data_IF_194925113279
#
_entry.id   IF_194925113279
#
_cell.length_a   1.000
_cell.length_b   1.000
_cell.length_c   1.000
_cell.angle_alpha   90.00
_cell.angle_beta   90.00
_cell.angle_gamma   90.00
#
_symmetry.space_group_name_H-M   'P 1'
#
loop_
_entity.id
_entity.type
_entity.pdbx_description
1 polymer ?
#
# COMPACT_ATOMS: atom_id res chain seq x y z
N UNK A 1 -52.78 -28.37 75.65
CA UNK A 1 -53.24 -29.12 74.74
C UNK A 1 -53.90 -28.54 73.27
N UNK A 2 -53.11 -28.64 72.32
CA UNK A 2 -53.60 -28.32 71.40
C UNK A 2 -54.80 -28.93 70.68
N UNK A 3 -55.71 -28.47 69.67
CA UNK A 3 -54.95 -29.06 68.26
C UNK A 3 -55.31 -28.10 67.31
N UNK A 4 -54.73 -28.80 66.18
CA UNK A 4 -54.83 -28.54 64.88
C UNK A 4 -56.36 -27.70 64.10
N UNK A 5 -56.07 -27.11 63.11
CA UNK A 5 -56.33 -27.34 61.78
C UNK A 5 -56.46 -26.58 60.47
N UNK A 6 -56.10 -27.18 59.45
CA UNK A 6 -56.09 -26.41 58.38
C UNK A 6 -56.50 -24.83 57.61
N UNK A 7 -55.85 -24.38 56.27
CA UNK A 7 -55.51 -24.94 55.06
C UNK A 7 -56.48 -23.52 54.20
N UNK A 8 -55.74 -23.19 53.37
CA UNK A 8 -56.25 -22.57 52.05
C UNK A 8 -56.19 -20.68 51.64
N UNK A 9 -55.52 -20.98 50.80
CA UNK A 9 -55.60 -19.32 49.50
C UNK A 9 -54.98 -18.22 50.16
N UNK A 10 -54.24 -18.30 48.69
CA UNK A 10 -53.87 -17.89 47.52
C UNK A 10 -54.29 -16.04 47.25
N UNK A 11 -53.06 -15.72 47.42
CA UNK A 11 -53.61 -14.28 46.45
C UNK A 11 -52.63 -13.00 46.81
N UNK A 12 -51.89 -12.36 45.49
CA UNK A 12 -51.16 -11.52 45.50
C UNK A 12 -50.20 -11.27 46.17
N UNK A 13 -48.69 -9.98 45.68
CA UNK A 13 -48.79 -9.37 44.12
C UNK A 13 -47.40 -9.27 44.37
N UNK A 14 -47.24 -9.58 42.80
CA UNK A 14 -45.84 -9.30 42.21
C UNK A 14 -45.20 -7.80 41.95
N UNK A 15 -44.32 -7.51 42.34
CA UNK A 15 -43.92 -5.90 41.77
C UNK A 15 -42.68 -5.69 42.47
N UNK A 16 -41.48 -6.28 41.84
CA UNK A 16 -40.19 -6.20 41.50
C UNK A 16 -40.21 -4.70 40.64
N UNK A 17 -39.69 -3.87 40.64
CA UNK A 17 -39.64 -2.91 39.64
C UNK A 17 -38.01 -2.60 39.33
N UNK A 18 -37.67 -3.31 38.78
CA UNK A 18 -36.59 -3.51 38.48
C UNK A 18 -35.89 -2.06 37.26
N UNK A 19 -35.51 -0.72 38.34
CA UNK A 19 -34.55 -0.16 37.73
C UNK A 19 -33.87 -0.14 36.97
N UNK A 20 -33.82 -0.24 35.55
CA UNK A 20 -33.05 -0.48 34.79
C UNK A 20 -32.19 1.23 34.39
N UNK A 21 -31.02 1.38 34.90
CA UNK A 21 -30.36 2.29 35.06
C UNK A 21 -29.41 2.09 33.53
N UNK A 22 -30.29 3.08 32.66
CA UNK A 22 -29.90 3.35 31.26
C UNK A 22 -28.08 4.08 31.76
N UNK A 23 -27.01 3.18 31.36
CA UNK A 23 -25.90 3.86 31.24
C UNK A 23 -25.51 4.84 30.14
N UNK A 24 -25.53 6.64 30.58
CA UNK A 24 -25.14 7.35 29.69
C UNK A 24 -23.42 7.34 29.82
N UNK A 25 -23.37 7.04 28.33
CA UNK A 25 -22.06 7.02 27.62
C UNK A 25 -21.42 7.90 27.38
N UNK A 26 -20.48 8.86 28.40
CA UNK A 26 -19.70 9.98 27.67
C UNK A 26 -18.50 9.76 26.62
N UNK A 27 -18.82 10.27 25.59
CA UNK A 27 -17.80 10.19 24.80
C UNK A 27 -17.20 11.85 24.55
N UNK A 28 -15.51 11.81 24.57
CA UNK A 28 -15.20 12.55 24.42
C UNK A 28 -14.15 12.70 23.16
N UNK A 29 -15.04 13.90 22.37
CA UNK A 29 -14.10 14.53 20.89
C UNK A 29 -12.79 14.50 20.86
N UNK A 30 -11.94 14.85 19.51
CA UNK A 30 -10.69 14.92 19.44
C UNK A 30 -10.40 17.08 19.60
N UNK A 31 -11.44 17.34 19.71
CA UNK A 31 -11.90 19.04 20.10
C UNK A 31 -12.16 18.86 21.89
N UNK A 32 -11.85 18.24 22.55
CA UNK A 32 -12.04 18.45 23.83
C UNK A 32 -13.40 18.71 24.01
N UNK A 33 -15.02 18.32 23.23
CA UNK A 33 -15.92 18.80 23.59
C UNK A 33 -16.70 17.42 24.19
N UNK A 34 -17.45 16.77 25.28
CA UNK A 34 -17.90 15.99 25.47
C UNK A 34 -19.48 16.29 25.36
N UNK A 35 -19.39 14.67 24.64
CA UNK A 35 -21.07 14.56 24.38
C UNK A 35 -21.78 13.44 25.26
N UNK A 36 -22.76 13.27 25.68
CA UNK A 36 -23.30 12.25 26.43
C UNK A 36 -24.54 11.69 25.76
N UNK A 37 -23.89 9.94 25.33
CA UNK A 37 -24.98 9.73 24.37
C UNK A 37 -25.73 8.31 25.03
N UNK A 38 -27.15 7.73 24.94
CA UNK A 38 -27.59 6.59 25.58
C UNK A 38 -27.38 5.54 24.54
N UNK A 39 -26.77 5.61 23.51
CA UNK A 39 -26.68 4.88 22.59
C UNK A 39 -25.42 4.12 23.17
N UNK A 40 -24.99 3.03 23.03
CA UNK A 40 -23.61 2.35 23.60
C UNK A 40 -22.26 2.32 22.38
N UNK A 41 -21.02 3.10 22.80
CA UNK A 41 -20.12 3.64 21.98
C UNK A 41 -20.06 1.90 20.93
N UNK A 42 -19.96 1.46 19.82
CA UNK A 42 -19.20 0.62 18.97
C UNK A 42 -18.13 0.37 19.24
N UNK A 43 -17.70 -0.48 20.21
CA UNK A 43 -16.31 -0.75 20.18
C UNK A 43 -15.15 -0.55 19.49
N UNK A 44 -15.21 0.93 19.48
CA UNK A 44 -13.81 1.32 18.61
C UNK A 44 -12.61 1.81 19.68
N UNK A 45 -12.28 0.99 19.92
CA UNK A 45 -11.50 1.49 21.31
C UNK A 45 -10.53 2.90 21.26
N UNK A 46 -10.93 3.81 21.90
CA UNK A 46 -9.76 5.22 21.91
C UNK A 46 -8.27 4.87 22.04
N UNK A 47 -7.85 4.62 20.77
CA UNK A 47 -6.01 4.36 20.96
C UNK A 47 -5.56 3.63 20.37
N UNK A 48 -6.53 2.70 19.14
CA UNK A 48 -6.01 2.43 18.01
C UNK A 48 -5.73 3.43 16.66
N UNK A 49 -5.69 4.55 16.87
CA UNK A 49 -4.77 5.47 15.40
C UNK A 49 -4.37 4.46 14.56
N UNK A 50 -4.91 3.39 14.23
CA UNK A 50 -4.35 2.79 12.80
C UNK A 50 -3.54 3.77 12.14
N UNK A 51 -1.96 4.19 12.44
CA UNK A 51 -1.14 4.98 11.60
C UNK A 51 -1.83 4.79 10.41
N UNK A 52 -2.12 6.20 9.58
CA UNK A 52 -2.25 5.94 8.48
C UNK A 52 -0.93 6.36 7.55
N UNK A 53 0.39 6.36 8.52
CA UNK A 53 1.80 6.18 8.17
C UNK A 53 2.32 4.72 7.86
N UNK A 54 2.15 3.85 6.76
CA UNK A 54 2.17 2.90 6.32
C UNK A 54 1.17 1.76 5.82
N UNK A 55 0.06 2.23 5.12
CA UNK A 55 0.62 1.36 4.14
C UNK A 55 0.50 2.56 2.67
N UNK A 56 1.03 1.70 1.96
CA UNK A 56 1.70 2.16 0.70
C UNK A 56 0.17 2.32 0.10
N UNK A 57 -0.49 3.68 -0.37
CA UNK A 57 -1.41 3.99 -0.84
C UNK A 57 -0.96 3.38 -2.57
N UNK A 58 -0.77 2.19 -2.53
CA UNK A 58 -0.87 1.26 -3.76
C UNK A 58 -1.88 0.36 -3.73
N UNK A 59 -3.27 0.68 -2.90
CA UNK A 59 -4.60 -0.21 -2.90
C UNK A 59 -5.31 0.30 -3.85
N UNK A 60 -6.26 -0.85 -4.85
CA UNK A 60 -7.59 -0.61 -5.56
C UNK A 60 -8.28 0.56 -5.23
N UNK A 61 -8.20 1.67 -5.70
CA UNK A 61 -9.42 2.38 -5.26
C UNK A 61 -10.90 2.11 -5.27
N UNK A 62 -11.28 1.41 -4.17
CA UNK A 62 -12.27 0.64 -3.89
C UNK A 62 -13.45 1.31 -3.59
N UNK A 63 -13.45 2.72 -3.93
CA UNK A 63 -14.45 3.77 -3.36
C UNK A 63 -14.83 3.95 -4.68
N UNK A 64 -14.84 3.48 -6.14
CA UNK A 64 -15.61 3.40 -7.46
C UNK A 64 -15.91 1.72 -7.84
N UNK A 65 -15.50 1.19 -7.23
CA UNK A 65 -16.39 -0.30 -7.19
C UNK A 65 -17.96 -0.50 -6.59
N UNK A 66 -18.12 -1.25 -7.39
CA UNK A 66 -19.94 -1.59 -6.69
C UNK A 66 -20.30 -1.89 -5.15
N UNK A 67 -20.83 -1.60 -4.39
CA UNK A 67 -21.10 -2.02 -2.68
C UNK A 67 -20.60 -3.58 -3.03
N UNK A 68 -21.60 -4.48 -3.32
CA UNK A 68 -21.17 -5.75 -3.41
C UNK A 68 -19.67 -6.23 -3.13
N UNK A 69 -19.28 -5.86 -4.43
CA UNK A 69 -17.88 -5.90 -4.80
C UNK A 69 -17.04 -5.26 -3.27
N UNK A 70 -16.65 -4.32 -3.62
CA UNK A 70 -16.37 -3.09 -2.44
C UNK A 70 -16.21 -4.06 -1.11
N UNK A 71 -17.58 -4.46 -0.39
CA UNK A 71 -17.70 -5.12 0.87
C UNK A 71 -16.80 -6.55 0.95
N UNK A 72 -16.73 -7.09 -0.41
CA UNK A 72 -15.78 -8.53 -0.85
C UNK A 72 -14.06 -7.65 -0.11
N UNK A 73 -13.60 -7.26 -1.25
CA UNK A 73 -12.72 -6.35 -1.19
C UNK A 73 -12.28 -6.27 -0.51
N UNK A 74 -12.80 -5.28 0.69
CA UNK A 74 -12.40 -4.90 2.14
C UNK A 74 -11.94 -5.98 2.82
N UNK A 75 -13.11 -7.18 2.69
CA UNK A 75 -13.17 -8.31 4.05
C UNK A 75 -12.39 -9.53 3.59
N UNK A 76 -11.72 -9.37 2.20
CA UNK A 76 -10.72 -10.63 1.17
C UNK A 76 -9.77 -10.16 0.68
N UNK A 77 -9.23 -9.21 1.00
CA UNK A 77 -8.14 -8.29 -0.38
C UNK A 77 -7.58 -9.30 -1.44
N UNK A 78 -7.17 -9.67 -2.06
CA UNK A 78 -6.05 -9.97 -2.85
C UNK A 78 -4.67 -9.41 -2.93
N UNK A 79 -3.91 -9.98 -2.88
CA UNK A 79 -2.65 -9.18 -3.26
C UNK A 79 -1.81 -10.18 -4.30
N UNK A 80 -1.46 -10.13 -4.90
CA UNK A 80 -0.50 -11.21 -5.95
C UNK A 80 0.80 -10.99 -5.90
N UNK A 81 2.00 -11.47 -5.59
CA UNK A 81 3.28 -11.78 -5.28
C UNK A 81 3.81 -12.29 -7.01
N UNK A 82 4.65 -11.71 -7.59
CA UNK A 82 4.65 -11.82 -9.35
C UNK A 82 6.93 -11.63 -9.01
N UNK A 83 7.08 -12.26 -9.83
CA UNK A 83 9.01 -12.46 -10.40
C UNK A 83 8.81 -12.11 -11.63
N UNK A 84 10.04 -11.27 -12.59
CA UNK A 84 10.41 -11.26 -13.69
C UNK A 84 10.28 -12.82 -14.31
N UNK A 85 10.01 -13.07 -15.39
CA UNK A 85 10.16 -14.51 -16.31
C UNK A 85 9.24 -15.39 -15.84
N UNK A 86 8.19 -15.29 -15.26
CA UNK A 86 7.07 -16.15 -14.35
C UNK A 86 5.66 -16.35 -14.98
N UNK A 87 6.06 -17.06 -16.21
CA UNK A 87 4.58 -18.06 -16.71
C UNK A 87 3.87 -18.16 -16.11
N UNK A 88 3.99 -18.94 -14.88
CA UNK A 88 2.44 -19.56 -14.10
C UNK A 88 2.43 -17.77 -13.00
N UNK A 89 2.93 -16.83 -13.10
CA UNK A 89 2.62 -15.70 -12.64
C UNK A 89 1.46 -14.86 -13.38
N UNK A 90 1.95 -15.04 -14.98
CA UNK A 90 1.53 -14.62 -15.88
C UNK A 90 -0.57 -14.98 -15.50
N UNK A 91 -0.35 -16.28 -15.51
CA UNK A 91 -1.73 -17.14 -16.05
C UNK A 91 -2.66 -16.70 -14.38
N UNK A 92 -2.12 -16.60 -13.33
CA UNK A 92 -2.49 -16.05 -11.99
C UNK A 92 -2.92 -14.54 -12.22
N UNK A 93 -2.35 -13.53 -13.41
CA UNK A 93 -2.78 -12.41 -13.60
C UNK A 93 -4.13 -12.93 -14.19
N UNK A 94 -4.05 -13.54 -15.19
CA UNK A 94 -5.09 -13.51 -16.34
C UNK A 94 -6.43 -14.18 -15.57
N UNK A 95 -6.41 -14.96 -14.83
CA UNK A 95 -7.08 -15.77 -13.99
C UNK A 95 -7.91 -14.03 -12.88
N UNK A 96 -7.12 -13.42 -12.69
CA UNK A 96 -7.71 -12.41 -11.51
C UNK A 96 -8.16 -11.37 -12.69
N UNK A 97 -7.15 -10.47 -13.88
CA UNK A 97 -7.88 -10.30 -14.67
C UNK A 97 -9.89 -10.49 -15.02
N UNK A 98 -9.59 -11.93 -16.00
CA UNK A 98 -10.74 -12.36 -16.55
C UNK A 98 -11.74 -12.17 -15.96
N UNK A 99 -11.68 -12.77 -14.32
CA UNK A 99 -12.69 -12.91 -13.29
C UNK A 99 -12.85 -11.45 -12.94
N UNK A 100 -12.56 -10.40 -13.13
CA UNK A 100 -12.68 -8.85 -12.70
C UNK A 100 -12.20 -9.10 -11.48
N UNK A 101 -11.37 -9.75 -10.62
CA UNK A 101 -11.10 -9.27 -9.13
C UNK A 101 -10.22 -8.50 -8.80
N UNK A 102 -10.25 -7.24 -8.50
CA UNK A 102 -8.93 -6.44 -8.34
C UNK A 102 -8.38 -7.07 -7.12
N UNK A 103 -6.85 -6.49 -7.35
CA UNK A 103 -5.61 -6.88 -6.20
C UNK A 103 -4.65 -5.57 -6.70
N UNK A 104 -3.96 -5.99 -5.72
CA UNK A 104 -2.95 -5.62 -5.55
C UNK A 104 -1.53 -6.45 -5.89
N UNK A 105 -0.48 -6.12 -6.61
CA UNK A 105 0.21 -6.55 -7.36
C UNK A 105 2.01 -6.57 -7.22
N UNK A 106 2.65 -7.11 -5.95
CA UNK A 106 4.19 -7.31 -5.68
C UNK A 106 4.72 -7.78 -6.40
N UNK A 107 6.16 -7.10 -6.83
CA UNK A 107 6.99 -8.09 -7.44
C UNK A 107 8.47 -8.56 -6.43
N UNK A 108 9.08 -9.50 -7.02
CA UNK A 108 9.91 -10.00 -5.94
C UNK A 108 11.29 -9.52 -7.06
N UNK A 109 12.49 -8.74 -6.95
CA UNK A 109 12.79 -8.88 -8.15
C UNK A 109 14.67 -8.74 -7.49
N UNK A 110 14.46 -8.72 -5.85
CA UNK A 110 15.36 -8.46 -5.24
C UNK A 110 15.88 -9.18 -3.98
N UNK A 111 17.31 -9.67 -3.25
CA UNK A 111 17.34 -10.17 -2.33
C UNK A 111 16.62 -10.11 -1.37
N UNK A 112 15.96 -8.79 -1.26
CA UNK A 112 15.64 -8.42 -0.25
C UNK A 112 13.97 -8.75 -0.29
N UNK A 113 13.70 -8.64 -1.22
CA UNK A 113 12.27 -8.89 -2.08
C UNK A 113 11.92 -10.19 -1.35
N UNK A 114 13.16 -11.34 -1.64
CA UNK A 114 13.01 -12.83 -1.86
C UNK A 114 12.74 -13.03 0.34
N UNK A 115 13.71 -12.90 0.64
CA UNK A 115 13.54 -12.75 2.26
C UNK A 115 11.89 -12.25 2.70
N UNK A 116 11.67 -11.35 2.25
CA UNK A 116 10.73 -10.69 2.72
C UNK A 116 9.37 -11.20 2.46
N UNK A 117 9.18 -11.89 1.01
CA UNK A 117 8.54 -12.96 0.38
C UNK A 117 8.41 -14.46 1.36
N UNK A 118 9.64 -15.10 1.96
CA UNK A 118 10.17 -16.07 2.56
C UNK A 118 9.73 -15.75 4.14
N UNK A 119 9.55 -14.47 4.73
CA UNK A 119 9.34 -14.18 6.19
C UNK A 119 7.70 -14.64 5.91
N UNK A 120 7.13 -13.52 4.89
CA UNK A 120 5.54 -13.67 4.63
C UNK A 120 4.49 -15.01 4.25
N UNK A 121 5.59 -16.01 3.38
CA UNK A 121 4.77 -17.61 3.15
C UNK A 121 5.30 -18.61 3.94
N UNK A 122 6.78 -18.04 4.65
CA UNK A 122 7.18 -19.34 4.68
C UNK A 122 8.57 -20.03 3.77
N UNK A 123 8.01 -19.63 2.68
CA UNK A 123 9.12 -19.72 1.03
C UNK A 123 9.61 -18.97 0.19
N UNK A 124 9.93 -18.90 -0.78
CA UNK A 124 10.35 -17.55 -1.98
C UNK A 124 9.23 -18.40 -3.37
N UNK A 125 8.92 -19.31 -3.30
CA UNK A 125 8.18 -20.32 -4.09
C UNK A 125 7.07 -19.04 -5.31
N UNK A 126 7.24 -18.24 -6.47
CA UNK A 126 6.05 -18.05 -7.04
C UNK A 126 5.47 -18.46 -8.63
N UNK A 127 4.47 -18.00 -8.41
CA UNK A 127 3.26 -17.15 -7.64
C UNK A 127 2.93 -17.56 -6.53
N UNK A 128 3.02 -16.39 -5.60
CA UNK A 128 1.97 -16.38 -4.43
C UNK A 128 1.29 -15.73 -4.40
N UNK A 129 -0.16 -16.11 -3.40
CA UNK A 129 -1.20 -14.66 -3.22
C UNK A 129 -1.88 -14.64 -2.17
N UNK A 130 -2.52 -13.88 -1.47
CA UNK A 130 -3.37 -14.33 -0.25
C UNK A 130 -4.77 -13.79 -0.64
N UNK A 131 -5.23 -13.80 -0.13
CA UNK A 131 -6.93 -13.96 -0.23
C UNK A 131 -7.42 -13.70 1.23
N UNK A 132 -7.76 -12.65 1.70
CA UNK A 132 -8.02 -12.25 2.99
C UNK A 132 -6.39 -13.29 3.50
N UNK A 133 -6.69 -13.39 4.61
CA UNK A 133 -5.85 -14.30 5.70
C UNK A 133 -5.12 -15.92 4.74
N UNK A 134 -6.03 -16.19 3.59
CA UNK A 134 -5.68 -17.29 2.39
C UNK A 134 -4.66 -17.41 2.34
N UNK A 135 -3.22 -18.25 2.37
CA UNK A 135 -2.39 -18.24 1.66
C UNK A 135 -2.01 -19.25 0.06
N UNK A 136 -2.17 -18.94 -0.99
CA UNK A 136 -1.85 -19.29 -2.06
C UNK A 136 -0.60 -19.64 -2.48
N UNK A 137 0.02 -21.01 -2.41
CA UNK A 137 1.37 -21.38 -3.00
C UNK A 137 1.54 -22.06 -4.44
N UNK A 138 2.15 -21.18 -5.34
CA UNK A 138 1.80 -21.50 -6.90
C UNK A 138 0.51 -21.12 -7.58
N UNK A 139 0.49 -21.69 -9.03
CA UNK A 139 -0.40 -21.17 -9.63
C UNK A 139 -1.50 -22.84 -9.98
N UNK A 140 -2.50 -22.76 -9.49
CA UNK A 140 -3.83 -23.77 -9.79
C UNK A 140 -5.24 -22.92 -10.05
N UNK A 141 -5.59 -22.90 -11.19
CA UNK A 141 -6.70 -22.02 -12.08
C UNK A 141 -7.94 -22.94 -10.83
N UNK A 142 -8.34 -24.14 -10.75
CA UNK A 142 -9.21 -24.73 -9.60
C UNK A 142 -9.43 -24.17 -8.35
N UNK A 143 -7.80 -24.39 -7.66
CA UNK A 143 -7.72 -23.81 -6.47
C UNK A 143 -7.89 -22.49 -6.45
N UNK A 144 -7.76 -21.53 -7.39
CA UNK A 144 -7.59 -20.10 -6.97
C UNK A 144 -9.15 -19.45 -7.37
N UNK A 145 -9.38 -20.46 -8.52
CA UNK A 145 -11.43 -20.14 -8.29
C UNK A 145 -11.79 -20.47 -7.23
N UNK A 146 -12.03 -21.91 -6.38
CA UNK A 146 -12.41 -22.16 -5.23
C UNK A 146 -12.48 -21.35 -3.66
N UNK A 147 -11.20 -20.73 -4.00
CA UNK A 147 -10.84 -19.60 -2.83
C UNK A 147 -11.61 -18.17 -3.01
N UNK A 148 -11.33 -17.75 -4.36
CA UNK A 148 -12.29 -16.34 -4.96
C UNK A 148 -13.55 -16.68 -4.67
N UNK A 149 -14.43 -17.76 -5.13
CA UNK A 149 -15.66 -18.07 -4.69
C UNK A 149 -16.55 -17.83 -3.33
N UNK A 150 -15.09 -19.16 -2.58
CA UNK A 150 -15.41 -19.34 -1.40
C UNK A 150 -15.68 -17.31 -0.80
N UNK A 151 -14.40 -16.91 -0.94
CA UNK A 151 -14.29 -15.32 -0.14
C UNK A 151 -15.72 -14.57 -1.22
N UNK A 152 -16.29 -14.96 -1.94
CA UNK A 152 -17.64 -14.33 -2.51
C UNK A 152 -17.23 -13.51 -3.55
N UNK A 153 -15.97 -13.49 -4.21
CA UNK A 153 -15.55 -12.41 -5.42
C UNK A 153 -16.60 -13.22 -6.63
N UNK A 154 -17.21 -12.56 -7.75
CA UNK A 154 -17.96 -12.95 -8.61
C UNK A 154 -17.12 -13.69 -9.96
N UNK A 155 -17.78 -14.45 -10.39
CA UNK A 155 -17.59 -15.31 -11.41
C UNK A 155 -17.46 -14.43 -12.52
N UNK A 156 -18.52 -13.34 -12.78
CA UNK A 156 -18.09 -12.53 -13.55
C UNK A 156 -17.62 -10.87 -13.58
N UNK A 157 -16.44 -10.21 -14.45
CA UNK A 157 -16.17 -8.86 -13.96
C UNK A 157 -17.56 -8.18 -13.58
N UNK A 158 -17.49 -7.47 -12.17
CA UNK A 158 -18.53 -6.40 -11.75
C UNK A 158 -17.68 -5.41 -11.76
N UNK A 159 -16.71 -4.85 -12.31
CA UNK A 159 -15.92 -3.63 -12.59
C UNK A 159 -16.59 -2.86 -13.27
N UNK A 160 -16.72 -1.77 -12.78
CA UNK A 160 -16.64 -0.22 -13.58
C UNK A 160 -16.07 -0.26 -14.69
N UNK A 161 -16.64 0.39 -16.03
CA UNK A 161 -15.70 0.66 -17.46
C UNK A 161 -14.51 1.30 -17.36
N UNK A 162 -14.43 2.28 -16.62
CA UNK A 162 -13.47 3.32 -16.41
C UNK A 162 -12.12 2.66 -15.23
N UNK A 163 -12.56 1.24 -14.70
CA UNK A 163 -11.33 1.24 -13.51
C UNK A 163 -10.14 0.88 -14.49
N UNK A 164 -9.08 1.07 -13.42
CA UNK A 164 -8.04 1.27 -13.65
C UNK A 164 -6.74 0.05 -12.41
N UNK A 165 -6.44 -0.43 -12.94
CA UNK A 165 -5.70 -1.33 -11.94
C UNK A 165 -4.49 -0.92 -11.20
N UNK A 166 -4.23 -0.88 -10.09
CA UNK A 166 -3.15 -0.32 -9.58
C UNK A 166 -2.06 -0.73 -10.04
N UNK A 167 -0.62 -0.18 -10.93
CA UNK A 167 0.31 -0.81 -11.35
C UNK A 167 1.48 -1.55 -10.51
N UNK A 168 2.08 -2.92 -10.39
CA UNK A 168 3.08 -3.84 -9.91
C UNK A 168 4.31 -2.60 -9.32
N UNK A 169 3.85 -3.20 -7.56
CA UNK A 169 4.81 -2.44 -7.14
C UNK A 169 5.99 -3.22 -5.75
N UNK A 170 7.28 -3.40 -6.26
CA UNK A 170 8.40 -4.00 -5.46
C UNK A 170 7.47 -4.39 -3.92
N UNK A 171 8.12 -6.08 -3.98
CA UNK A 171 7.33 -5.93 -2.15
C UNK A 171 8.17 -5.21 -1.32
N UNK A 172 9.37 -4.90 -1.41
CA UNK A 172 10.39 -3.95 -0.72
C UNK A 172 10.14 -2.67 -0.74
N UNK A 173 9.28 -1.31 -0.21
CA UNK A 173 9.72 -0.29 -1.41
C UNK A 173 11.11 -0.16 -1.07
N UNK A 174 11.80 0.29 -2.01
CA UNK A 174 13.35 1.25 -2.79
C UNK A 174 12.62 2.46 -1.86
N UNK A 175 13.14 2.67 -1.09
CA UNK A 175 13.67 4.00 -0.19
C UNK A 175 14.33 4.85 -0.69
N UNK A 176 13.57 5.86 -1.27
CA UNK A 176 13.80 6.94 -2.17
C UNK A 176 15.31 7.66 -1.52
N UNK A 177 16.15 7.32 -2.23
CA UNK A 177 18.04 8.21 -1.94
C UNK A 177 17.17 9.37 -1.72
N UNK A 178 16.94 9.99 -0.59
CA UNK A 178 17.08 11.08 -0.21
C UNK A 178 18.72 11.63 -1.13
N UNK A 179 17.98 12.63 -1.40
CA UNK A 179 18.82 13.88 -2.31
C UNK A 179 20.87 13.07 -2.35
N UNK A 180 20.42 12.36 -3.76
CA UNK A 180 21.92 12.63 -4.20
C UNK A 180 21.81 13.96 -4.78
N UNK A 181 23.44 14.35 -4.45
CA UNK A 181 23.33 15.91 -4.75
C UNK A 181 23.61 15.90 -6.79
N UNK A 182 22.46 16.81 -7.22
CA UNK A 182 22.99 16.96 -8.22
C UNK A 182 23.87 17.54 -8.27
N UNK A 183 24.97 16.56 -9.71
CA UNK A 183 26.14 16.89 -10.22
C UNK A 183 26.12 18.31 -10.81
N UNK A 184 26.79 18.85 -9.35
CA UNK A 184 26.29 20.58 -10.21
C UNK A 184 27.68 21.04 -11.46
N UNK A 185 27.31 20.58 -12.59
CA UNK A 185 27.95 20.56 -13.70
C UNK A 185 28.41 22.36 -13.45
N UNK A 186 29.62 22.16 -12.59
CA UNK A 186 30.59 23.45 -12.88
C UNK A 186 31.75 22.24 -14.04
N UNK A 187 31.17 23.17 -15.05
CA UNK A 187 31.70 23.27 -16.64
C UNK A 187 33.59 24.26 -15.97
N UNK A 188 34.44 23.18 -16.22
CA UNK A 188 35.93 23.86 -15.90
C UNK A 188 35.57 25.14 -16.97
N UNK A 189 35.83 26.21 -16.89
CA UNK A 189 36.05 27.18 -17.89
C UNK A 189 37.45 27.20 -18.31
N UNK A 190 37.38 26.73 -19.52
CA UNK A 190 38.59 26.46 -19.96
C UNK A 190 39.58 28.05 -20.30
N UNK A 191 40.68 27.51 -19.92
CA UNK A 191 41.72 29.01 -19.59
C UNK A 191 42.31 29.04 -21.05
N UNK A 192 41.92 29.61 -21.69
CA UNK A 192 43.13 30.22 -23.27
C UNK A 192 44.62 29.82 -23.08
N UNK A 193 44.78 28.65 -23.37
CA UNK A 193 45.97 28.73 -23.50
C UNK A 193 46.55 29.35 -24.90
N UNK A 194 47.62 30.02 -24.18
CA UNK A 194 48.52 30.86 -25.07
C UNK A 194 49.29 29.95 -26.31
N UNK A 195 49.56 30.46 -27.28
CA UNK A 195 50.25 30.16 -28.83
C UNK A 195 51.76 30.90 -28.22
N UNK A 196 52.92 29.78 -28.48
CA UNK A 196 54.24 30.53 -28.30
C UNK A 196 54.55 30.54 -29.84
N UNK A 197 55.20 31.99 -29.59
CA UNK A 197 55.41 32.94 -31.00
C UNK A 197 57.10 32.21 -31.16
N UNK A 198 56.82 31.97 -32.64
CA UNK A 198 58.35 31.64 -33.60
C UNK A 198 59.45 32.25 -33.00
N UNK A 199 60.89 31.38 -32.90
CA UNK A 199 61.58 32.10 -32.50
C UNK A 199 62.47 32.70 -34.39
N UNK A 200 63.12 33.62 -34.62
CA UNK A 200 63.35 34.47 -35.87
C UNK A 200 64.87 33.86 -35.53
N UNK A 201 65.66 33.08 -36.62
CA UNK A 201 66.96 33.06 -37.40
C UNK A 201 67.55 33.89 -37.18
N UNK A 202 69.21 33.59 -37.46
CA UNK A 202 70.10 34.94 -37.32
C UNK A 202 70.62 35.06 -38.70
N UNK A 203 70.65 36.34 -39.32
CA UNK A 203 71.14 36.72 -40.34
C UNK A 203 70.19 37.58 -41.58
N UNK A 204 70.30 39.01 -41.05
CA UNK A 204 69.84 39.59 -41.88
C UNK A 204 70.17 39.88 -43.13
N UNK A 205 69.94 40.33 -44.23
CA UNK A 205 70.00 41.59 -45.03
C UNK A 205 69.33 42.26 -44.48
N UNK A 206 69.03 43.45 -44.21
CA UNK A 206 68.40 44.99 -43.93
C UNK A 206 68.42 45.49 -45.19
N UNK A 207 66.85 46.07 -46.03
CA UNK A 207 67.04 47.02 -47.25
C UNK A 207 66.69 47.95 -46.49
N UNK A 208 67.27 48.82 -46.32
CA UNK A 208 67.44 50.49 -46.30
C UNK A 208 65.95 51.47 -46.53
N UNK A 209 65.54 51.78 -45.72
CA UNK A 209 64.26 53.10 -45.43
C UNK A 209 65.33 54.19 -45.96
N UNK A 210 64.54 54.87 -46.65
CA UNK A 210 65.04 56.49 -47.14
C UNK A 210 64.90 57.69 -46.34
N UNK A 211 63.74 57.02 -45.85
CA UNK A 211 63.14 58.38 -44.41
C UNK A 211 64.01 58.06 -42.95
N UNK A 212 64.78 57.39 -42.96
CA UNK A 212 65.66 57.61 -41.59
C UNK A 212 65.09 58.42 -40.18
N UNK A 213 64.29 57.56 -39.41
CA UNK A 213 63.51 58.15 -38.34
C UNK A 213 63.39 56.77 -37.50
N UNK A 214 63.73 56.74 -36.21
CA UNK A 214 63.60 56.33 -35.28
C UNK A 214 63.25 56.46 -34.16
N UNK A 215 61.92 55.96 -33.69
CA UNK A 215 60.82 56.08 -32.20
C UNK A 215 61.24 55.15 -31.37
#
# INVERSE_FOLDING_TARGET
MGPFTALLLLGALTCATGAQAQPVYRIVGPDGKVTFSDRAPEATAPGTRNNPAAQPATGTDASALPYELRQVVQRFPVTLYTGSDCAPCDSARKLLTTRGVPFTERTVGTNEDVQALEKLSGKSNLPFATIGGQQLQGFSETEWSQYLDAAGYPKQSQLPANYRRPPAAPLVALKPAQDAPKPTSERPAAAPTRRPAPVPAPGAPTPSNPAGIKF
#
